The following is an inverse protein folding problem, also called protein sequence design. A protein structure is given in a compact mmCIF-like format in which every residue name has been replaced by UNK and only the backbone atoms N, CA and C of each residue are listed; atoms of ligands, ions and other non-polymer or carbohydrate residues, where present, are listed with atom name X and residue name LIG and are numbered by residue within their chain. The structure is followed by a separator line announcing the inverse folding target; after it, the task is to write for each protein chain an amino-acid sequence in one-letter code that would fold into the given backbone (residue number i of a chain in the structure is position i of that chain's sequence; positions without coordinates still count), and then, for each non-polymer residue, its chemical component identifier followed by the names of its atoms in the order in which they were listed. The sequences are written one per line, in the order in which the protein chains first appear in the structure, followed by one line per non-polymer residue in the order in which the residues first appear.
data_IF_274381114712
#
_entry.id   IF_274381114712
#
_cell.length_a   1.000
_cell.length_b   1.000
_cell.length_c   1.000
_cell.angle_alpha   90.00
_cell.angle_beta   90.00
_cell.angle_gamma   90.00
#
_symmetry.space_group_name_H-M   'P 1'
#
loop_
_entity.id
_entity.type
_entity.pdbx_description
1 polymer ?
#
# COMPACT_ATOMS: atom_id res chain seq x y z
N UNK A 1 74.28 19.84 -31.48
CA UNK A 1 73.32 20.04 -29.90
C UNK A 1 71.98 20.01 -30.00
N UNK A 2 71.89 18.69 -30.21
CA UNK A 2 69.75 18.28 -30.56
C UNK A 2 69.40 17.94 -29.11
N UNK A 3 68.45 19.33 -28.86
CA UNK A 3 67.52 18.97 -27.36
C UNK A 3 66.44 17.89 -28.09
N UNK A 4 66.53 16.95 -27.40
CA UNK A 4 65.04 15.92 -27.11
C UNK A 4 64.04 16.46 -26.33
N UNK A 5 62.86 17.26 -26.57
CA UNK A 5 61.40 17.45 -25.33
C UNK A 5 61.18 16.18 -25.56
N UNK A 6 61.12 15.61 -24.16
CA UNK A 6 60.55 14.51 -23.71
C UNK A 6 59.37 14.83 -22.90
N UNK A 7 58.16 14.73 -24.05
CA UNK A 7 56.90 15.26 -23.49
C UNK A 7 56.25 14.00 -22.39
N UNK A 8 55.75 14.28 -21.06
CA UNK A 8 55.07 13.19 -20.20
C UNK A 8 53.80 13.26 -20.36
N UNK A 9 53.26 12.31 -20.45
CA UNK A 9 52.15 11.74 -20.97
C UNK A 9 51.31 11.63 -19.78
N UNK A 10 50.86 12.79 -18.78
CA UNK A 10 49.97 11.99 -17.93
C UNK A 10 48.38 11.13 -18.59
N UNK A 11 48.20 10.41 -17.78
CA UNK A 11 47.19 9.40 -18.09
C UNK A 11 46.27 9.85 -16.97
N UNK A 12 45.11 10.78 -17.58
CA UNK A 12 43.97 10.80 -16.17
C UNK A 12 43.03 9.53 -16.38
N UNK A 13 43.30 8.84 -15.40
CA UNK A 13 42.49 7.39 -15.12
C UNK A 13 41.18 8.43 -14.27
N UNK A 14 39.82 8.36 -14.67
CA UNK A 14 38.99 8.66 -14.45
C UNK A 14 38.40 7.26 -13.58
N UNK A 15 38.38 7.21 -12.25
CA UNK A 15 37.92 6.37 -11.75
C UNK A 15 36.71 6.95 -11.24
N UNK A 16 35.65 6.14 -12.03
CA UNK A 16 34.04 6.19 -12.03
C UNK A 16 33.78 5.06 -10.30
N UNK A 17 34.06 6.05 -9.44
CA UNK A 17 32.94 5.79 -8.18
C UNK A 17 31.51 5.42 -8.15
N UNK A 18 30.72 4.55 -9.25
CA UNK A 18 29.82 4.31 -9.02
C UNK A 18 29.05 4.07 -7.72
N UNK A 19 28.58 5.35 -7.15
CA UNK A 19 27.76 5.13 -6.31
C UNK A 19 26.29 4.39 -6.56
N UNK A 20 26.22 3.11 -6.04
CA UNK A 20 25.43 2.54 -6.33
C UNK A 20 23.96 3.37 -5.78
N UNK A 21 23.07 4.17 -5.97
CA UNK A 21 21.85 4.63 -5.71
C UNK A 21 21.08 3.60 -4.50
N UNK A 22 20.62 4.26 -3.57
CA UNK A 22 20.16 2.96 -2.89
C UNK A 22 18.39 3.46 -3.63
N UNK A 23 18.24 2.18 -3.27
CA UNK A 23 17.08 1.83 -3.40
C UNK A 23 16.02 2.80 -3.08
N UNK A 24 14.83 3.71 -3.53
CA UNK A 24 14.35 4.58 -3.11
C UNK A 24 13.12 4.62 -4.06
N UNK A 25 11.91 5.04 -3.61
CA UNK A 25 10.21 5.27 -3.87
C UNK A 25 10.55 6.14 -5.25
N UNK A 26 9.46 5.99 -6.37
CA UNK A 26 10.00 7.05 -7.45
C UNK A 26 9.07 7.38 -6.72
N UNK A 27 9.20 8.77 -7.97
CA UNK A 27 9.05 10.28 -7.49
C UNK A 27 7.31 10.17 -8.17
N UNK A 28 6.98 11.10 -7.19
CA UNK A 28 4.83 11.54 -6.81
C UNK A 28 4.39 11.85 -8.37
N UNK A 29 5.37 12.69 -8.99
CA UNK A 29 4.57 13.44 -10.05
C UNK A 29 5.04 11.99 -11.52
N UNK A 30 6.12 11.20 -11.19
CA UNK A 30 5.82 9.86 -11.94
C UNK A 30 4.90 9.26 -12.08
N UNK A 31 4.55 9.03 -10.66
CA UNK A 31 3.74 7.91 -10.61
C UNK A 31 1.79 8.64 -10.93
N UNK A 32 1.85 9.65 -10.79
CA UNK A 32 0.65 10.18 -11.56
C UNK A 32 0.39 10.40 -13.14
N UNK A 33 1.90 10.53 -13.69
CA UNK A 33 1.50 10.85 -15.31
C UNK A 33 1.37 9.47 -15.73
N UNK A 34 2.07 8.51 -14.65
CA UNK A 34 1.11 7.25 -15.47
C UNK A 34 0.27 6.60 -15.72
N UNK A 35 -0.31 6.88 -14.20
CA UNK A 35 -2.05 6.63 -14.07
C UNK A 35 -2.78 7.50 -14.55
N UNK A 36 -2.81 9.04 -15.40
CA UNK A 36 -3.25 9.82 -16.13
C UNK A 36 -3.07 9.44 -17.93
N UNK A 37 -2.50 8.63 -17.85
CA UNK A 37 -2.78 7.69 -19.18
C UNK A 37 -3.77 6.36 -19.24
N UNK A 38 -4.38 5.93 -18.38
CA UNK A 38 -4.91 5.30 -18.03
C UNK A 38 -6.63 5.13 -18.46
N UNK A 39 -7.09 4.37 -19.16
CA UNK A 39 -8.17 5.03 -19.52
C UNK A 39 -9.33 4.06 -18.57
N UNK A 40 -10.92 3.52 -18.85
CA UNK A 40 -11.86 3.06 -18.46
C UNK A 40 -11.51 1.62 -18.15
N UNK A 41 -10.33 0.98 -18.81
CA UNK A 41 -9.84 -0.30 -18.31
C UNK A 41 -8.25 -0.05 -17.91
N UNK A 42 -8.49 -0.92 -16.42
CA UNK A 42 -6.93 -0.89 -15.99
C UNK A 42 -6.82 -2.00 -15.42
N UNK A 43 -5.61 -2.30 -14.33
CA UNK A 43 -5.80 -3.05 -13.36
C UNK A 43 -4.49 -2.84 -12.40
N UNK A 44 -4.92 -3.27 -11.12
CA UNK A 44 -4.09 -3.11 -9.76
C UNK A 44 -4.01 -4.13 -8.71
N UNK A 45 -2.88 -4.23 -8.10
CA UNK A 45 -2.41 -5.12 -7.29
C UNK A 45 -2.83 -4.31 -5.84
N UNK A 46 -3.41 -5.37 -5.41
CA UNK A 46 -3.25 -5.08 -3.56
C UNK A 46 -2.44 -6.52 -2.82
N UNK A 47 -2.03 -5.88 -2.08
CA UNK A 47 -1.43 -6.50 -0.68
C UNK A 47 -0.73 -5.76 0.32
N UNK A 48 -0.38 -6.11 1.86
CA UNK A 48 -0.03 -5.78 3.14
C UNK A 48 0.58 -6.09 3.79
N UNK A 49 1.07 -6.14 4.50
CA UNK A 49 2.20 -6.73 5.62
C UNK A 49 2.83 -7.40 5.21
N UNK A 50 4.01 -7.23 5.12
CA UNK A 50 4.84 -7.56 3.89
C UNK A 50 6.32 -7.80 4.91
N UNK A 51 6.32 -7.05 6.25
CA UNK A 51 7.32 -7.08 7.33
C UNK A 51 7.57 -8.02 7.78
N UNK A 52 8.80 -8.62 8.06
CA UNK A 52 9.77 -9.67 8.83
C UNK A 52 9.05 -11.29 7.29
N UNK A 53 9.08 -11.42 6.46
CA UNK A 53 9.05 -12.15 5.81
C UNK A 53 9.47 -11.88 4.37
N UNK A 54 10.46 -11.35 3.88
CA UNK A 54 11.95 -11.35 2.93
C UNK A 54 11.08 -11.78 1.45
N UNK A 55 11.60 -14.17 2.08
CA UNK A 55 10.96 -14.21 1.01
C UNK A 55 9.98 -14.57 0.22
N UNK A 56 9.02 -14.55 1.80
CA UNK A 56 7.33 -14.35 1.41
C UNK A 56 7.11 -13.12 -0.20
N UNK A 57 7.69 -11.71 0.64
CA UNK A 57 7.27 -10.91 -0.52
C UNK A 57 7.88 -10.84 -1.77
N UNK A 58 9.71 -11.27 -1.18
CA UNK A 58 10.12 -11.26 -2.97
C UNK A 58 8.56 -12.22 -3.66
N UNK A 59 8.53 -13.17 -2.82
CA UNK A 59 7.41 -13.94 -4.30
C UNK A 59 6.39 -13.32 -4.40
N UNK A 60 5.56 -12.54 -3.49
CA UNK A 60 3.89 -12.04 -3.78
C UNK A 60 4.53 -10.68 -5.32
N UNK A 61 5.67 -10.29 -4.83
CA UNK A 61 6.20 -9.03 -5.78
C UNK A 61 6.18 -9.64 -7.20
N UNK A 62 7.38 -10.78 -7.21
CA UNK A 62 7.65 -11.42 -8.51
C UNK A 62 5.98 -12.18 -9.06
N UNK A 63 5.51 -12.83 -8.40
CA UNK A 63 3.82 -13.24 -8.91
C UNK A 63 2.99 -11.91 -9.44
N UNK A 64 2.93 -10.56 -8.98
CA UNK A 64 1.92 -9.73 -8.90
C UNK A 64 3.05 -9.21 -10.20
N UNK A 65 3.99 -8.87 -10.49
CA UNK A 65 4.38 -8.29 -11.74
C UNK A 65 4.30 -9.33 -12.88
N UNK A 66 4.49 -10.57 -12.58
CA UNK A 66 4.05 -11.26 -13.94
C UNK A 66 2.34 -11.05 -14.24
N UNK A 67 1.59 -10.74 -13.85
CA UNK A 67 0.44 -10.18 -13.98
C UNK A 67 0.34 -8.82 -14.80
N UNK A 68 1.45 -8.15 -14.68
CA UNK A 68 1.59 -7.16 -15.38
C UNK A 68 0.36 -5.82 -14.82
N UNK A 69 0.54 -5.36 -13.82
CA UNK A 69 -0.71 -4.83 -13.63
C UNK A 69 -0.26 -3.59 -13.50
N UNK A 70 -1.40 -2.48 -13.55
CA UNK A 70 -0.82 -0.55 -13.64
C UNK A 70 -0.20 -0.05 -12.84
N UNK A 71 -0.99 -0.20 -12.01
CA UNK A 71 -0.01 -0.03 -10.24
C UNK A 71 -0.10 -0.51 -9.52
N UNK A 72 0.17 -0.42 -8.12
CA UNK A 72 0.03 -1.29 -7.06
C UNK A 72 -0.19 -0.63 -5.86
N UNK A 73 -1.10 -0.85 -4.86
CA UNK A 73 -1.29 -0.27 -3.51
C UNK A 73 -0.96 -1.23 -2.69
N UNK A 74 0.04 -0.68 -1.27
CA UNK A 74 0.48 -1.69 0.11
C UNK A 74 -0.66 -1.21 1.11
N UNK A 75 -1.29 -1.75 1.66
CA UNK A 75 -2.25 -2.06 3.17
C UNK A 75 -1.70 -1.35 4.11
N UNK A 76 -0.34 -1.27 4.26
CA UNK A 76 0.81 -0.93 5.46
C UNK A 76 1.63 -1.85 5.74
N UNK A 77 2.26 -1.80 6.86
CA UNK A 77 3.38 -2.47 7.37
C UNK A 77 3.91 -3.45 6.74
N UNK A 78 4.97 -2.26 5.75
CA UNK A 78 6.42 -2.21 5.10
C UNK A 78 7.41 -2.52 6.12
N UNK A 79 7.33 -2.42 7.09
CA UNK A 79 8.93 -2.53 7.85
C UNK A 79 8.20 -2.80 9.75
N UNK A 80 9.04 -3.62 10.24
CA UNK A 80 8.64 -4.35 11.24
C UNK A 80 9.10 -3.47 12.78
N UNK A 81 10.00 -2.67 12.95
CA UNK A 81 10.22 -1.57 13.37
C UNK A 81 9.69 -0.04 13.29
N UNK A 82 8.68 1.10 13.91
CA UNK A 82 8.93 2.48 13.46
C UNK A 82 10.38 3.27 13.34
N UNK A 83 9.88 3.92 12.21
CA UNK A 83 11.28 4.59 12.28
C UNK A 83 12.65 3.89 11.92
N UNK A 84 13.14 2.60 11.69
CA UNK A 84 14.54 1.73 11.25
C UNK A 84 14.37 2.02 9.89
N UNK A 85 15.79 2.85 9.68
CA UNK A 85 16.11 3.33 8.33
C UNK A 85 16.60 2.08 7.26
N UNK A 86 17.05 1.03 8.37
CA UNK A 86 17.72 -0.31 7.76
C UNK A 86 16.67 -1.16 7.08
N UNK A 87 16.01 -1.04 7.72
CA UNK A 87 14.38 -1.68 7.40
C UNK A 87 13.79 -1.01 6.29
N UNK A 88 13.51 -0.37 6.47
CA UNK A 88 12.70 0.88 4.91
C UNK A 88 14.17 0.31 3.60
N UNK A 89 15.39 0.54 3.46
CA UNK A 89 16.17 0.27 3.04
C UNK A 89 16.24 -1.26 2.58
N UNK A 90 15.55 -2.09 3.37
CA UNK A 90 15.77 -3.51 2.72
C UNK A 90 14.56 -3.62 2.42
N UNK A 91 13.50 -3.10 2.67
CA UNK A 91 12.21 -3.33 2.05
C UNK A 91 12.24 -2.70 0.28
N UNK A 92 12.80 -0.71 0.31
CA UNK A 92 12.86 -0.92 -0.97
C UNK A 92 13.69 -1.73 -2.03
N UNK A 93 15.07 -2.08 -1.43
CA UNK A 93 15.58 -3.09 -1.91
C UNK A 93 14.86 -4.43 -2.80
N UNK A 94 13.93 -5.09 -1.69
CA UNK A 94 13.04 -5.91 -2.10
C UNK A 94 12.19 -5.44 -2.87
N UNK A 95 11.61 -4.47 -3.30
CA UNK A 95 10.68 -3.65 -4.06
C UNK A 95 11.00 -3.18 -5.35
N UNK A 96 12.43 -3.71 -5.65
CA UNK A 96 12.90 -3.49 -6.73
C UNK A 96 12.19 -3.42 -7.74
N UNK A 97 11.72 -4.99 -8.06
CA UNK A 97 11.14 -5.28 -9.48
C UNK A 97 10.04 -4.91 -9.56
N UNK A 98 9.10 -4.11 -8.71
CA UNK A 98 8.02 -2.87 -8.72
C UNK A 98 8.45 -1.89 -9.61
N UNK A 99 8.23 -1.95 -10.75
CA UNK A 99 8.63 -1.18 -11.73
C UNK A 99 6.92 -0.58 -12.45
N UNK A 100 6.13 -0.26 -11.84
CA UNK A 100 4.71 0.51 -11.90
C UNK A 100 4.64 1.14 -10.39
N UNK A 101 3.40 2.39 -10.70
CA UNK A 101 3.13 3.13 -9.75
C UNK A 101 3.18 2.49 -8.18
N UNK A 102 3.82 2.52 -7.76
CA UNK A 102 3.70 2.20 -5.63
C UNK A 102 3.04 2.99 -5.06
N UNK A 103 2.12 2.68 -4.82
CA UNK A 103 1.56 3.62 -3.65
C UNK A 103 0.74 2.71 -1.85
N UNK A 104 1.66 3.57 -1.19
CA UNK A 104 1.32 2.90 0.88
C UNK A 104 0.47 3.39 1.42
N UNK A 105 0.06 2.78 2.40
CA UNK A 105 -0.74 3.15 3.07
C UNK A 105 -0.05 2.75 4.43
N UNK A 106 -0.22 4.04 5.39
CA UNK A 106 0.58 3.63 6.89
C UNK A 106 0.12 2.79 8.03
N UNK A 107 0.71 2.11 7.86
CA UNK A 107 0.14 1.01 9.02
C UNK A 107 0.99 1.41 10.35
N UNK A 108 0.58 0.04 12.09
CA UNK A 108 1.36 0.58 12.90
C UNK A 108 2.84 -0.05 13.17
N UNK A 109 3.42 -0.34 11.83
CA UNK A 109 4.86 -0.63 11.98
C UNK A 109 5.57 0.29 11.50
N UNK A 110 4.61 1.08 10.64
CA UNK A 110 5.41 2.00 9.80
C UNK A 110 5.91 3.35 10.52
N UNK A 111 4.61 4.15 11.43
CA UNK A 111 4.55 4.95 12.20
C UNK A 111 3.96 4.46 13.59
N UNK A 112 4.46 4.88 14.78
CA UNK A 112 3.67 4.90 15.89
C UNK A 112 3.86 6.04 16.90
N UNK A 113 3.11 6.41 17.52
CA UNK A 113 3.54 7.69 18.18
C UNK A 113 3.96 7.71 19.10
N UNK A 114 4.33 6.59 20.09
CA UNK A 114 5.44 6.59 21.01
C UNK A 114 7.12 6.15 20.47
N UNK A 115 6.87 6.12 19.01
CA UNK A 115 8.45 5.79 18.50
C UNK A 115 8.79 7.64 17.98
N UNK A 116 9.23 8.60 18.33
CA UNK A 116 9.88 9.72 17.98
C UNK A 116 10.56 9.31 16.59
N UNK A 117 9.56 10.30 15.68
CA UNK A 117 10.56 10.06 14.24
C UNK A 117 9.81 9.49 13.81
N UNK A 118 9.72 8.51 13.88
CA UNK A 118 8.94 7.28 13.13
C UNK A 118 7.68 8.13 11.98
N UNK A 119 6.92 9.30 12.26
CA UNK A 119 6.57 9.62 11.07
C UNK A 119 7.26 10.55 9.91
N UNK A 120 8.59 11.41 10.49
CA UNK A 120 9.26 11.61 9.62
C UNK A 120 10.18 10.87 9.05
N UNK A 121 10.45 9.46 9.83
CA UNK A 121 11.50 8.69 8.75
C UNK A 121 10.09 8.09 7.93
N UNK A 122 9.41 7.91 7.82
CA UNK A 122 8.35 7.28 6.92
C UNK A 122 8.42 8.41 5.43
N UNK A 123 7.88 9.59 6.15
CA UNK A 123 7.97 10.91 5.15
C UNK A 123 9.40 10.84 3.90
N UNK A 124 10.38 10.70 4.82
CA UNK A 124 11.76 10.73 4.54
C UNK A 124 11.88 9.57 3.11
N UNK A 125 10.97 8.37 3.62
CA UNK A 125 11.30 7.26 2.77
C UNK A 125 10.59 7.26 1.70
N UNK A 126 9.22 8.38 1.56
CA UNK A 126 8.24 7.47 0.00
C UNK A 126 8.16 9.05 -0.24
N UNK A 127 7.44 8.87 -1.81
CA UNK A 127 6.99 9.96 -1.98
C UNK A 127 5.11 10.09 -2.57
N UNK A 128 4.38 10.19 -1.63
CA UNK A 128 3.22 10.02 -2.12
C UNK A 128 2.42 11.54 -2.29
N UNK A 129 1.06 11.38 -2.99
CA UNK A 129 0.58 12.44 -2.90
C UNK A 129 0.11 13.18 -1.81
N UNK A 130 -0.20 14.71 -1.57
CA UNK A 130 -0.95 15.34 -0.62
C UNK A 130 -0.15 15.49 0.80
N UNK A 131 -0.10 14.91 1.93
CA UNK A 131 0.59 15.13 3.34
C UNK A 131 1.43 13.52 3.30
N UNK A 132 1.26 12.75 2.24
CA UNK A 132 1.53 11.14 1.91
C UNK A 132 1.19 10.54 3.58
N UNK A 133 0.19 10.83 4.47
CA UNK A 133 -0.25 10.06 5.71
C UNK A 133 -1.78 9.34 4.59
N UNK A 134 -2.55 10.44 3.99
CA UNK A 134 -3.79 10.00 4.00
C UNK A 134 -3.52 10.90 2.68
N UNK A 135 -4.36 10.55 1.69
CA UNK A 135 -4.44 10.91 0.47
C UNK A 135 -5.01 10.38 -1.08
N UNK A 136 -5.16 11.22 -1.90
CA UNK A 136 -6.27 10.26 -2.68
C UNK A 136 -5.42 10.75 -4.24
N UNK A 137 -5.67 9.61 -5.11
CA UNK A 137 -5.21 9.88 -7.02
C UNK A 137 -6.16 9.27 -7.72
N UNK A 138 -5.74 9.39 -8.99
CA UNK A 138 -7.31 8.73 -10.01
C UNK A 138 -6.44 7.73 -10.82
N UNK A 139 -7.35 6.96 -11.18
CA UNK A 139 -6.83 5.87 -12.65
C UNK A 139 -8.15 5.99 -12.78
N UNK A 140 -7.95 5.87 -14.37
CA UNK A 140 -9.39 6.07 -15.37
C UNK A 140 -10.42 6.54 -14.91
N UNK A 141 -11.32 5.64 -14.78
CA UNK A 141 -12.97 6.38 -14.27
C UNK A 141 -13.41 5.60 -12.86
N UNK A 142 -11.58 5.79 -12.36
CA UNK A 142 -12.05 5.19 -10.71
C UNK A 142 -11.14 6.32 -9.39
N UNK A 143 -11.59 6.46 -8.06
CA UNK A 143 -10.88 7.31 -7.01
C UNK A 143 -10.37 5.87 -6.01
N UNK A 144 -9.06 6.23 -5.83
CA UNK A 144 -7.97 5.94 -4.92
C UNK A 144 -8.26 6.82 -3.36
N UNK A 145 -8.57 6.03 -2.64
CA UNK A 145 -8.40 6.84 -1.34
C UNK A 145 -7.55 6.47 0.07
N UNK A 146 -6.33 6.85 0.06
CA UNK A 146 -5.62 5.95 0.83
C UNK A 146 -6.09 6.85 2.89
N UNK A 147 -6.15 5.95 3.53
CA UNK A 147 -6.54 6.42 5.10
C UNK A 147 -5.62 6.18 5.82
N UNK A 148 -5.20 7.06 6.91
CA UNK A 148 -4.18 6.69 7.49
C UNK A 148 -5.37 6.46 9.22
N UNK A 149 -4.60 5.28 9.71
CA UNK A 149 -5.62 5.17 11.55
C UNK A 149 -4.56 5.11 12.46
N UNK A 150 -3.07 6.09 12.25
CA UNK A 150 -2.19 5.86 12.85
C UNK A 150 -1.59 7.34 13.58
N UNK A 151 -2.85 8.21 12.46
CA UNK A 151 -2.15 9.68 12.93
C UNK A 151 -2.24 9.87 14.86
N UNK A 152 -1.13 11.07 15.05
CA UNK A 152 -1.06 11.18 16.68
C UNK A 152 -2.54 11.60 17.27
N UNK A 153 -2.40 11.25 18.07
CA UNK A 153 -3.95 11.45 18.91
C UNK A 153 -4.66 10.98 18.30
N UNK A 154 -4.91 10.44 17.07
CA UNK A 154 -6.10 9.98 16.41
C UNK A 154 -6.00 8.24 16.14
N UNK A 155 -5.41 7.74 16.77
CA UNK A 155 -5.30 6.02 16.60
C UNK A 155 -6.49 5.24 16.58
N UNK A 156 -6.17 4.31 15.15
CA UNK A 156 -7.44 3.88 15.34
C UNK A 156 -8.81 4.56 14.56
N UNK A 157 -8.71 5.99 14.70
CA UNK A 157 -9.76 6.29 14.15
C UNK A 157 -9.66 7.27 12.54
N UNK A 158 -10.90 7.65 12.09
CA UNK A 158 -10.55 8.69 10.95
C UNK A 158 -11.72 9.59 11.44
N UNK A 159 -11.07 10.56 12.01
CA UNK A 159 -11.88 11.74 12.88
C UNK A 159 -11.11 13.44 12.30
N UNK A 160 -11.60 14.19 12.97
CA UNK A 160 -11.12 15.80 13.22
C UNK A 160 -10.59 16.42 11.16
N UNK A 161 -9.61 16.80 10.90
CA UNK A 161 -9.04 17.14 10.00
C UNK A 161 -9.60 16.12 8.39
N UNK A 162 -8.97 14.73 8.97
CA UNK A 162 -8.95 13.84 7.79
C UNK A 162 -10.12 13.75 7.27
N UNK A 163 -10.84 13.18 8.03
CA UNK A 163 -12.44 13.15 7.83
C UNK A 163 -12.90 14.09 7.26
N UNK A 164 -13.22 15.46 7.78
CA UNK A 164 -13.44 16.55 6.75
C UNK A 164 -13.24 16.78 5.20
N UNK A 165 -11.61 16.07 5.02
CA UNK A 165 -10.65 16.06 3.83
C UNK A 165 -11.86 14.93 3.03
N UNK A 166 -11.61 13.98 3.99
CA UNK A 166 -12.26 12.42 2.86
C UNK A 166 -14.12 12.94 2.64
N UNK A 167 -14.66 13.68 3.73
CA UNK A 167 -15.76 13.99 2.74
C UNK A 167 -15.86 15.12 1.68
N UNK A 168 -14.62 15.79 2.04
CA UNK A 168 -14.62 16.81 0.59
C UNK A 168 -14.31 15.68 -0.55
N UNK A 169 -13.36 14.51 -0.39
CA UNK A 169 -12.88 14.47 -1.70
C UNK A 169 -13.97 13.19 -2.40
N UNK A 170 -15.15 12.37 -1.26
CA UNK A 170 -16.01 11.85 -1.69
C UNK A 170 -17.34 12.69 -2.33
N UNK A 171 -17.09 13.90 -2.25
CA UNK A 171 -18.84 14.75 -2.60
C UNK A 171 -18.88 14.85 -3.81
N UNK A 172 -17.56 14.75 -4.84
CA UNK A 172 -18.15 14.99 -6.78
C UNK A 172 -18.11 13.47 -6.55
N UNK A 173 -19.61 13.58 -7.45
CA UNK A 173 -20.11 12.63 -8.32
C UNK A 173 -19.58 11.32 -9.51
N UNK A 174 -18.44 11.98 -9.55
CA UNK A 174 -18.01 11.85 -10.33
C UNK A 174 -17.09 10.84 -10.91
N UNK A 175 -17.47 9.70 -10.37
CA UNK A 175 -16.22 8.88 -10.72
C UNK A 175 -17.36 7.35 -10.63
N UNK A 176 -16.98 6.34 -11.23
CA UNK A 176 -17.68 5.54 -10.81
C UNK A 176 -17.61 4.18 -10.18
N UNK A 177 -15.93 4.17 -9.95
CA UNK A 177 -15.67 3.56 -9.38
C UNK A 177 -14.89 4.33 -8.00
N UNK A 178 -14.91 3.70 -6.23
CA UNK A 178 -14.19 4.84 -5.32
C UNK A 178 -13.66 2.87 -4.36
N UNK A 179 -12.64 3.54 -4.14
CA UNK A 179 -11.51 2.02 -3.78
C UNK A 179 -10.76 2.69 -2.47
N UNK A 180 -11.50 2.18 -1.59
CA UNK A 180 -10.29 2.96 -0.06
C UNK A 180 -9.66 2.01 0.60
N UNK A 181 -8.36 2.33 1.14
CA UNK A 181 -7.71 1.74 1.10
C UNK A 181 -7.34 2.50 2.75
N UNK A 182 -7.60 1.19 4.01
CA UNK A 182 -6.72 1.89 5.18
C UNK A 182 -6.58 0.36 5.88
N UNK A 183 -5.27 0.88 6.97
CA UNK A 183 -4.13 -0.26 7.57
C UNK A 183 -5.10 -1.09 8.25
N UNK A 184 -5.62 -0.34 9.11
CA UNK A 184 -6.54 -1.18 10.43
C UNK A 184 -8.16 -1.27 9.95
N UNK A 185 -8.51 -2.93 10.34
CA UNK A 185 -9.85 -2.99 9.64
C UNK A 185 -11.30 -2.23 9.97
N UNK A 186 -11.99 -1.90 9.46
CA UNK A 186 -13.29 -1.69 10.26
C UNK A 186 -14.32 -2.81 10.90
N UNK A 187 -13.99 -3.67 10.62
CA UNK A 187 -14.68 -5.28 10.84
C UNK A 187 -13.76 -6.25 10.96
N UNK A 188 -12.51 -6.48 12.55
CA UNK A 188 -12.10 -7.43 12.06
C UNK A 188 -12.95 -8.80 12.38
N UNK A 189 -12.76 -10.09 11.90
CA UNK A 189 -12.70 -11.13 12.70
C UNK A 189 -12.27 -11.51 13.89
N UNK A 190 -13.83 -11.61 14.86
CA UNK A 190 -13.26 -12.21 16.37
C UNK A 190 -12.70 -13.41 16.33
N UNK A 191 -12.97 -14.53 15.84
CA UNK A 191 -12.66 -15.70 15.81
C UNK A 191 -11.32 -16.24 15.26
N UNK A 192 -10.96 -15.25 14.18
CA UNK A 192 -9.62 -15.61 13.12
C UNK A 192 -8.53 -14.77 12.91
N UNK A 193 -8.76 -13.51 13.76
CA UNK A 193 -7.95 -12.47 13.39
C UNK A 193 -7.41 -12.18 15.47
N UNK A 194 -6.33 -11.56 15.04
CA UNK A 194 -6.08 -10.90 16.76
C UNK A 194 -6.12 -9.81 16.68
N UNK A 195 -6.64 -8.67 16.21
CA UNK A 195 -6.52 -7.37 16.02
C UNK A 195 -8.16 -7.23 16.85
N UNK A 196 -9.39 -8.10 16.90
CA UNK A 196 -10.30 -7.65 17.08
C UNK A 196 -10.52 -6.81 18.62
N UNK A 197 -11.14 -5.88 18.26
CA UNK A 197 -11.22 -4.45 19.56
C UNK A 197 -9.96 -3.72 19.65
N UNK A 198 -9.06 -3.90 19.00
CA UNK A 198 -7.58 -3.24 18.85
C UNK A 198 -7.68 -3.09 17.30
N UNK A 199 -8.37 -2.61 16.47
CA UNK A 199 -8.49 -1.97 15.02
C UNK A 199 -9.52 -0.74 14.95
N UNK A 200 -10.05 0.05 13.89
CA UNK A 200 -11.31 0.98 13.70
C UNK A 200 -12.29 0.05 14.55
N UNK A 201 -12.73 -1.33 15.19
CA UNK A 201 -13.42 -1.69 15.84
C UNK A 201 -13.67 -1.11 17.34
N UNK A 202 -12.44 -0.46 17.80
CA UNK A 202 -12.33 -0.20 19.08
C UNK A 202 -13.28 1.26 19.38
N UNK A 203 -13.53 1.62 18.16
CA UNK A 203 -14.41 3.07 18.61
C UNK A 203 -15.92 2.90 17.79
N UNK A 204 -16.83 1.97 18.10
CA UNK A 204 -17.67 1.73 17.16
C UNK A 204 -18.27 2.82 16.80
N UNK A 205 -18.57 4.45 17.42
CA UNK A 205 -19.34 5.53 16.75
C UNK A 205 -18.57 5.64 15.62
N UNK A 206 -17.42 6.60 16.05
CA UNK A 206 -16.72 6.69 14.47
C UNK A 206 -16.41 5.47 13.36
N UNK A 207 -15.96 4.10 13.71
CA UNK A 207 -15.95 3.52 12.48
C UNK A 207 -17.83 3.31 12.26
N UNK A 208 -18.78 3.53 12.67
CA UNK A 208 -20.36 3.23 12.03
C UNK A 208 -20.63 4.46 11.50
N UNK A 209 -19.84 5.55 11.50
CA UNK A 209 -20.06 7.18 11.11
C UNK A 209 -19.23 7.27 9.91
N UNK A 210 -18.18 6.69 9.86
CA UNK A 210 -17.08 5.96 8.57
C UNK A 210 -17.82 5.26 7.26
N UNK A 211 -18.78 4.42 8.36
CA UNK A 211 -18.90 3.08 7.32
C UNK A 211 -20.33 3.85 6.70
N UNK A 212 -21.35 4.81 7.39
CA UNK A 212 -21.86 5.38 7.04
C UNK A 212 -21.36 6.40 5.91
N UNK A 213 -20.62 6.76 5.80
CA UNK A 213 -20.37 7.85 4.52
C UNK A 213 -19.77 6.84 3.15
N UNK A 214 -19.32 5.51 3.78
CA UNK A 214 -18.98 4.67 2.62
C UNK A 214 -20.10 4.40 2.10
N UNK A 215 -21.30 4.03 2.45
CA UNK A 215 -22.49 3.53 2.02
C UNK A 215 -23.14 4.84 1.46
N UNK A 216 -23.20 5.73 1.83
CA UNK A 216 -23.77 7.04 1.12
C UNK A 216 -22.85 7.50 0.02
N UNK A 217 -21.49 7.21 0.06
CA UNK A 217 -20.82 7.67 -1.58
C UNK A 217 -20.50 6.49 -2.11
N UNK A 218 -21.56 5.39 -2.11
CA UNK A 218 -21.53 3.92 -3.10
C UNK A 218 -19.70 3.48 -2.93
N UNK A 219 -18.89 3.41 -1.86
CA UNK A 219 -17.50 2.84 -1.98
C UNK A 219 -17.50 1.66 -2.51
N UNK A 220 -16.80 1.09 -3.69
CA UNK A 220 -16.87 0.27 -4.51
C UNK A 220 -16.52 -1.25 -3.40
N UNK A 221 -15.37 -0.54 -2.95
CA UNK A 221 -14.30 -2.02 -1.86
C UNK A 221 -13.80 -1.41 -0.87
N UNK A 222 -13.69 -1.45 0.51
CA UNK A 222 -12.75 -1.26 1.18
C UNK A 222 -11.55 -1.62 1.52
N UNK A 223 -10.46 -2.08 1.52
CA UNK A 223 -8.99 -2.81 1.29
C UNK A 223 -8.30 -2.71 2.65
N UNK A 224 -8.17 -3.25 3.40
CA UNK A 224 -7.65 -3.25 5.05
C UNK A 224 -6.19 -4.53 5.10
N UNK A 225 -5.09 -4.25 5.74
CA UNK A 225 -4.06 -4.80 6.32
C UNK A 225 -4.38 -5.49 7.76
N UNK A 226 -3.21 -5.58 8.73
CA UNK A 226 -3.16 -5.64 9.65
C UNK A 226 -3.52 -6.73 10.62
N UNK A 227 -4.71 -7.41 9.94
CA UNK A 227 -4.99 -8.53 10.56
C UNK A 227 -4.17 -10.00 9.21
N UNK A 228 -3.45 -10.30 9.84
CA UNK A 228 -2.20 -11.22 8.32
C UNK A 228 -2.94 -12.96 7.79
N UNK A 229 -3.82 -12.33 7.41
CA UNK A 229 -5.25 -13.22 6.89
C UNK A 229 -5.74 -12.72 5.57
N UNK A 230 -6.55 -13.43 5.04
CA UNK A 230 -7.12 -12.84 3.64
C UNK A 230 -8.86 -13.43 4.61
N UNK A 231 -9.60 -12.14 4.65
CA UNK A 231 -11.41 -12.45 4.55
C UNK A 231 -11.66 -11.54 4.11
N UNK A 232 -12.94 -11.67 3.39
CA UNK A 232 -13.80 -10.80 2.49
C UNK A 232 -15.02 -11.07 3.37
N UNK A 233 -16.00 -9.60 3.30
CA UNK A 233 -17.30 -9.83 3.91
C UNK A 233 -17.96 -8.42 3.04
N UNK A 234 -19.48 -8.74 3.52
CA UNK A 234 -19.87 -7.43 3.17
C UNK A 234 -20.76 -6.95 4.20
N UNK A 235 -20.73 -5.43 4.66
CA UNK A 235 -21.70 -4.80 5.48
C UNK A 235 -22.20 -3.41 5.00
N UNK A 236 -23.53 -3.38 4.81
CA UNK A 236 -24.41 -2.40 4.49
C UNK A 236 -23.90 -1.97 2.93
N UNK A 237 -23.82 -3.45 2.34
CA UNK A 237 -24.06 -2.94 0.71
C UNK A 237 -22.31 -2.93 0.25
N UNK A 238 -21.45 -2.30 1.35
CA UNK A 238 -19.95 -2.04 1.18
C UNK A 238 -18.84 -3.47 1.59
N UNK A 239 -18.23 -3.77 0.25
CA UNK A 239 -17.08 -4.99 0.79
C UNK A 239 -16.16 -4.94 1.35
N UNK A 240 -15.83 -5.21 2.30
CA UNK A 240 -14.59 -5.12 2.87
C UNK A 240 -13.77 -6.12 3.11
N UNK A 241 -12.59 -6.17 3.06
CA UNK A 241 -11.23 -7.17 2.40
C UNK A 241 -9.86 -6.93 3.59
N UNK A 242 -9.85 -8.17 3.87
CA UNK A 242 -8.56 -8.10 4.69
C UNK A 242 -7.70 -8.63 4.05
N UNK A 243 -6.32 -8.07 3.78
CA UNK A 243 -5.68 -8.56 2.60
C UNK A 243 -3.93 -8.85 3.40
N UNK A 244 -3.63 -9.01 4.21
CA UNK A 244 -2.78 -8.68 5.25
C UNK A 244 -1.58 -10.37 5.40
N UNK A 245 -1.08 -10.40 3.64
CA UNK A 245 -0.83 -11.66 3.10
C UNK A 245 0.13 -11.49 2.83
N UNK A 246 0.84 -10.28 2.71
CA UNK A 246 2.11 -10.30 2.20
C UNK A 246 3.30 -10.64 2.55
N UNK A 247 3.66 -11.10 3.85
CA UNK A 247 5.01 -11.62 4.01
C UNK A 247 5.00 -11.81 5.93
N UNK A 248 4.10 -11.01 6.40
CA UNK A 248 4.22 -11.03 8.01
C UNK A 248 4.01 -12.78 8.33
N UNK A 249 3.81 -13.28 9.59
CA UNK A 249 3.58 -14.58 9.90
C UNK A 249 2.05 -14.62 10.05
N UNK A 250 1.06 -15.97 9.14
CA UNK A 250 0.03 -15.70 9.48
C UNK A 250 -0.61 -15.57 10.86
N UNK A 251 -2.03 -15.13 11.43
CA UNK A 251 -2.59 -15.67 12.37
C UNK A 251 -3.64 -16.56 12.26
N UNK A 252 -4.09 -17.34 11.18
CA UNK A 252 -4.58 -18.09 11.19
C UNK A 252 -4.25 -19.49 10.21
N UNK A 253 -5.30 -20.51 10.41
CA UNK A 253 -4.55 -21.73 9.24
C UNK A 253 -5.73 -21.07 7.49
N UNK A 254 -5.26 -22.35 7.10
CA UNK A 254 -5.71 -21.98 5.70
C UNK A 254 -7.17 -22.18 5.11
N UNK A 255 -7.73 -23.07 6.04
CA UNK A 255 -9.28 -22.97 5.80
C UNK A 255 -10.15 -21.31 6.37
N UNK A 256 -9.07 -20.97 7.18
CA UNK A 256 -9.88 -19.60 8.14
C UNK A 256 -8.92 -18.61 7.54
N UNK A 257 -8.23 -18.13 6.45
CA UNK A 257 -7.61 -17.22 5.46
C UNK A 257 -6.41 -17.05 5.65
N UNK A 258 -5.81 -18.29 6.20
CA UNK A 258 -4.32 -17.82 6.70
C UNK A 258 -3.41 -18.61 5.46
N UNK A 259 -3.25 -17.99 4.41
CA UNK A 259 -2.75 -18.03 3.43
C UNK A 259 -1.98 -17.10 3.23
N UNK A 260 -0.70 -16.97 2.52
CA UNK A 260 0.33 -15.81 1.98
C UNK A 260 -0.37 -15.61 0.40
N UNK A 261 -0.51 -14.42 -0.26
CA UNK A 261 -1.35 -13.82 -0.90
C UNK A 261 -0.98 -12.57 -1.62
N UNK A 262 -1.80 -12.13 -2.80
CA UNK A 262 -1.62 -10.68 -3.27
C UNK A 262 -3.12 -10.91 -4.06
N UNK A 263 -4.02 -9.67 -4.29
CA UNK A 263 -5.38 -9.61 -4.74
C UNK A 263 -5.35 -8.84 -6.15
N UNK A 264 -4.94 -9.37 -7.14
CA UNK A 264 -5.16 -8.66 -8.64
C UNK A 264 -6.71 -8.06 -8.90
N UNK A 265 -6.85 -6.76 -9.16
CA UNK A 265 -8.01 -6.23 -9.29
C UNK A 265 -8.08 -5.59 -10.94
N UNK A 266 -9.59 -5.98 -11.50
CA UNK A 266 -9.27 -5.67 -13.28
C UNK A 266 -10.83 -4.59 -12.68
N UNK A 267 -10.73 -3.42 -13.65
CA UNK A 267 -11.56 -2.20 -13.63
C UNK A 267 -11.67 -2.38 -15.27
N UNK A 268 -12.92 -2.95 -15.37
CA UNK A 268 -13.41 -2.62 -17.44
C UNK A 268 -14.93 -1.97 -16.95
N UNK A 269 -14.32 -0.71 -17.55
CA UNK A 269 -16.15 0.29 -17.49
C UNK A 269 -16.42 0.18 -16.03
N UNK A 270 -17.91 -0.46 -16.52
CA UNK A 270 -18.87 -0.67 -15.13
C UNK A 270 -18.75 -1.90 -14.50
N UNK A 271 -17.59 -2.74 -14.70
CA UNK A 271 -16.67 -3.95 -14.24
C UNK A 271 -16.08 -3.53 -13.52
N UNK A 272 -15.77 -4.31 -11.95
CA UNK A 272 -15.24 -4.83 -11.51
C UNK A 272 -14.97 -6.04 -10.77
N UNK A 273 -13.97 -6.75 -11.18
CA UNK A 273 -13.54 -8.28 -10.83
C UNK A 273 -11.84 -8.16 -9.94
N UNK A 274 -12.27 -9.13 -8.81
CA UNK A 274 -10.88 -9.67 -8.53
C UNK A 274 -10.83 -11.11 -8.17
N UNK A 275 -9.44 -11.30 -8.53
CA UNK A 275 -8.70 -12.23 -8.15
C UNK A 275 -7.92 -12.58 -7.01
N UNK A 276 -8.03 -13.10 -5.70
CA UNK A 276 -7.10 -13.46 -4.34
C UNK A 276 -5.93 -14.59 -4.85
N UNK A 277 -5.00 -14.49 -5.16
CA UNK A 277 -3.91 -15.77 -5.59
C UNK A 277 -2.86 -15.94 -4.37
N UNK A 278 -2.66 -17.13 -3.98
CA UNK A 278 -1.59 -17.22 -3.05
C UNK A 278 -0.12 -17.51 -3.92
N UNK A 279 0.60 -17.43 -2.81
CA UNK A 279 2.28 -17.73 -3.41
C UNK A 279 2.47 -18.92 -4.08
N UNK A 280 1.59 -19.60 -4.91
CA UNK A 280 2.15 -21.02 -5.14
C UNK A 280 1.32 -20.61 -6.55
N UNK A 281 0.39 -19.42 -6.95
CA UNK A 281 -0.45 -19.07 -8.33
C UNK A 281 -1.61 -19.38 -8.50
N UNK A 282 -2.33 -19.96 -7.19
CA UNK A 282 -3.72 -20.54 -7.07
C UNK A 282 -4.35 -19.85 -7.15
N UNK A 283 -5.50 -19.68 -7.16
CA UNK A 283 -6.62 -18.40 -7.73
C UNK A 283 -7.90 -19.09 -6.08
N UNK A 284 -7.49 -18.61 -4.61
CA UNK A 284 -8.32 -18.74 -3.69
C UNK A 284 -9.93 -18.33 -3.16
N UNK A 285 -10.05 -17.06 -4.00
CA UNK A 285 -11.43 -16.38 -4.33
C UNK A 285 -11.22 -15.88 -5.67
N UNK A 286 -12.47 -15.44 -5.87
CA UNK A 286 -12.86 -14.58 -6.62
C UNK A 286 -14.05 -13.80 -6.92
N UNK A 287 -14.50 -12.14 -7.31
CA UNK A 287 -15.61 -11.60 -6.59
C UNK A 287 -15.62 -10.45 -7.66
#
# INVERSE_FOLDING_TARGET
MRNRKVGIIAILVLVFVGTALAAQDQQIQQKLAALDKLQDKFSFVVFGDNRSGDDVYRKVVSLAMERKPDFIVNTGDMIATPGDKQEWARFWELSRPIIVPYFLTVGNHDIHSKVPFSERTYKDEVDLPGNELYYSFKAGNALFVVLDTYLDDQEKKVTGEQLKWLEGVLSPAARKHTFVFVHAPLYPDKNRGKHHGNSLDRYPGERDALQALFVKHKVTTVFTGHEHLYLRKTVDAVPHIITGGGGAPLYADEMNGGFYHYIYVTVDGDRVSAEVVDINGKVKDRF
#
